data_IF_373205830232
#
_entry.id   IF_373205830232
#
_cell.length_a   1.000
_cell.length_b   1.000
_cell.length_c   1.000
_cell.angle_alpha   90.00
_cell.angle_beta   90.00
_cell.angle_gamma   90.00
#
_symmetry.space_group_name_H-M   'P 1'
#
loop_
_entity.id
_entity.type
_entity.pdbx_description
1 polymer ?
#
# COMPACT_ATOMS: atom_id res chain seq x y z
N UNK A 1 3.96 22.40 8.09
CA UNK A 1 2.57 21.78 8.44
C UNK A 1 1.54 22.10 7.40
N UNK A 2 0.90 21.60 6.88
CA UNK A 2 -0.10 21.66 5.70
C UNK A 2 -1.67 21.17 6.30
N UNK A 3 -3.01 21.92 6.71
CA UNK A 3 -3.65 21.05 7.33
C UNK A 3 -4.76 20.12 6.04
N UNK A 4 -4.96 18.47 6.13
CA UNK A 4 -5.54 17.93 5.49
C UNK A 4 -6.85 18.54 5.26
N UNK A 5 -6.86 18.10 3.87
CA UNK A 5 -8.53 18.55 2.99
C UNK A 5 -8.42 17.34 2.16
N UNK A 6 -9.71 17.17 1.30
CA UNK A 6 -10.32 16.36 1.03
C UNK A 6 -10.51 16.51 -0.53
N UNK A 7 -10.06 16.30 -1.71
CA UNK A 7 -10.24 16.61 -3.13
C UNK A 7 -11.93 16.48 -3.00
N UNK A 8 -13.06 17.69 -3.50
CA UNK A 8 -14.37 17.03 -3.86
C UNK A 8 -14.30 16.70 -5.31
N UNK A 9 -15.89 15.61 -5.80
CA UNK A 9 -15.47 15.44 -7.09
C UNK A 9 -14.71 16.32 -8.29
N UNK A 10 -15.13 17.82 -8.33
CA UNK A 10 -14.53 19.02 -9.06
C UNK A 10 -12.65 18.10 -8.84
N UNK A 11 -12.10 18.59 -7.98
CA UNK A 11 -10.74 18.15 -8.00
C UNK A 11 -10.59 17.10 -8.21
N UNK A 12 -11.31 16.05 -7.85
CA UNK A 12 -10.77 14.29 -8.60
C UNK A 12 -11.13 14.70 -9.98
N UNK A 13 -11.70 14.90 -10.61
CA UNK A 13 -12.14 15.20 -12.05
C UNK A 13 -10.81 16.04 -12.63
N UNK A 14 -10.53 16.76 -12.07
CA UNK A 14 -9.23 18.20 -12.43
C UNK A 14 -8.24 16.72 -12.46
N UNK A 15 -7.60 16.45 -11.65
CA UNK A 15 -6.55 15.74 -10.72
C UNK A 15 -6.93 14.55 -12.14
N UNK A 16 -7.75 13.95 -12.37
CA UNK A 16 -7.43 12.49 -13.31
C UNK A 16 -7.21 12.95 -14.23
N UNK A 17 -8.03 13.93 -15.38
CA UNK A 17 -7.77 14.65 -16.28
C UNK A 17 -6.04 15.53 -16.69
N UNK A 18 -5.58 15.58 -15.88
CA UNK A 18 -3.78 15.62 -15.38
C UNK A 18 -3.48 14.05 -15.77
N UNK A 19 -3.40 13.55 -14.68
CA UNK A 19 -3.18 11.94 -15.09
C UNK A 19 -2.88 11.33 -16.37
N UNK A 20 -4.86 11.37 -16.82
CA UNK A 20 -4.32 11.36 -18.25
C UNK A 20 -3.38 12.05 -19.77
N UNK A 21 -3.59 13.27 -19.52
CA UNK A 21 -2.93 14.09 -20.15
C UNK A 21 -0.72 13.77 -20.06
N UNK A 22 -0.81 13.40 -18.59
CA UNK A 22 0.77 12.58 -18.59
C UNK A 22 0.97 11.47 -19.26
N UNK A 23 -0.26 10.65 -19.04
CA UNK A 23 -0.38 9.30 -19.87
C UNK A 23 0.27 10.08 -21.16
N UNK A 24 -0.78 10.79 -22.03
CA UNK A 24 -0.36 10.92 -22.82
C UNK A 24 1.07 11.79 -23.57
N UNK A 25 1.79 12.18 -22.56
CA UNK A 25 3.21 12.73 -22.68
C UNK A 25 3.18 13.77 -22.64
N UNK A 26 2.55 14.58 -21.78
CA UNK A 26 2.66 16.08 -21.38
C UNK A 26 3.09 16.32 -20.20
N UNK A 27 4.14 17.25 -20.55
CA UNK A 27 5.40 17.98 -19.54
C UNK A 27 4.62 18.46 -18.69
N UNK A 28 3.94 18.64 -17.74
CA UNK A 28 2.73 19.32 -16.62
C UNK A 28 2.89 19.32 -15.38
N UNK A 29 3.64 19.98 -14.28
CA UNK A 29 3.83 20.58 -13.18
C UNK A 29 2.64 19.60 -12.35
N UNK A 30 2.26 18.91 -11.37
CA UNK A 30 0.86 18.54 -10.96
C UNK A 30 0.67 19.49 -10.11
N UNK A 31 -0.84 19.52 -10.67
CA UNK A 31 -2.22 20.84 -10.20
C UNK A 31 -2.45 20.84 -8.76
N UNK A 32 -1.36 21.36 -8.49
CA UNK A 32 -1.38 21.58 -6.53
C UNK A 32 -2.31 22.70 -6.25
N UNK A 33 -2.54 23.93 -7.08
CA UNK A 33 -3.82 24.49 -6.79
C UNK A 33 -4.93 23.99 -6.01
N UNK A 34 -5.45 22.27 -6.82
CA UNK A 34 -6.03 21.75 -6.37
C UNK A 34 -6.61 21.56 -4.90
N UNK A 35 -5.29 21.14 -4.30
CA UNK A 35 -5.37 21.30 -2.68
C UNK A 35 -6.09 22.47 -1.79
N UNK A 36 -5.83 23.30 -2.19
CA UNK A 36 -6.41 24.49 -1.09
C UNK A 36 -7.58 24.95 -1.73
N UNK A 37 -8.43 25.21 -3.17
CA UNK A 37 -9.33 25.91 -3.76
C UNK A 37 -10.87 25.34 -3.07
N UNK A 38 -11.27 25.93 -2.56
CA UNK A 38 -12.63 25.85 -1.66
C UNK A 38 -13.32 25.42 -3.15
N UNK A 39 -13.40 25.62 -4.53
CA UNK A 39 -14.06 25.06 -5.86
C UNK A 39 -13.58 23.49 -5.46
N UNK A 40 -12.86 23.23 -5.63
CA UNK A 40 -11.72 21.81 -5.40
C UNK A 40 -11.71 20.93 -4.42
N UNK A 41 -11.60 22.10 -3.25
CA UNK A 41 -11.62 20.86 -1.81
C UNK A 41 -12.38 21.34 -1.07
N UNK A 42 -12.22 20.41 -0.07
CA UNK A 42 -13.10 20.62 1.08
C UNK A 42 -12.32 20.22 2.54
N UNK A 43 -13.25 20.80 3.82
CA UNK A 43 -12.46 20.65 5.02
C UNK A 43 -12.59 18.98 5.23
N UNK A 44 -11.67 18.37 5.93
CA UNK A 44 -11.95 17.03 6.36
C UNK A 44 -12.82 16.95 7.97
N UNK A 45 -13.75 15.90 8.14
CA UNK A 45 -13.86 16.01 9.50
C UNK A 45 -12.97 15.84 10.84
N UNK A 46 -12.50 16.58 12.05
CA UNK A 46 -11.24 16.24 12.68
C UNK A 46 -10.36 16.96 12.33
N UNK A 47 -8.81 16.96 12.74
CA UNK A 47 -7.94 17.60 12.32
C UNK A 47 -6.45 16.43 12.14
N UNK A 48 -5.55 16.95 10.91
CA UNK A 48 -4.94 16.47 10.27
C UNK A 48 -3.51 17.10 9.58
N UNK A 49 -2.40 17.14 10.03
CA UNK A 49 -1.91 17.82 9.28
C UNK A 49 -0.80 17.22 9.36
N UNK A 50 -0.15 17.23 7.94
CA UNK A 50 1.11 16.49 7.12
C UNK A 50 2.15 17.91 6.46
N UNK A 51 3.36 17.41 6.17
CA UNK A 51 4.30 18.02 5.92
C UNK A 51 5.18 17.55 4.66
N UNK A 52 5.63 18.50 3.86
CA UNK A 52 6.37 17.93 2.66
C UNK A 52 7.84 17.49 3.00
N UNK A 53 7.78 15.85 3.40
CA UNK A 53 9.11 15.32 3.52
C UNK A 53 9.02 14.08 2.68
N UNK A 54 10.74 13.26 2.48
CA UNK A 54 10.55 12.57 2.08
C UNK A 54 10.59 10.83 2.28
N UNK A 55 9.58 10.35 2.17
CA UNK A 55 10.02 8.91 2.52
C UNK A 55 10.69 7.63 1.80
N UNK A 56 11.62 7.04 2.23
CA UNK A 56 12.12 6.25 1.77
C UNK A 56 11.27 4.76 1.40
N UNK A 57 10.70 4.22 1.78
CA UNK A 57 9.23 3.22 1.70
C UNK A 57 7.75 3.79 2.04
N UNK A 58 7.14 2.89 1.49
CA UNK A 58 5.97 2.84 1.98
C UNK A 58 5.28 2.61 3.41
N UNK A 59 6.51 1.68 4.49
CA UNK A 59 6.18 1.63 5.66
C UNK A 59 6.23 2.96 6.30
N UNK A 60 7.67 3.87 5.99
CA UNK A 60 7.85 4.68 6.51
C UNK A 60 6.42 5.79 6.19
N UNK A 61 6.20 6.12 5.14
CA UNK A 61 4.96 6.71 4.41
C UNK A 61 3.72 6.32 5.18
N UNK A 62 3.24 5.08 5.58
CA UNK A 62 2.35 4.72 6.22
C UNK A 62 2.45 5.06 7.49
N UNK A 63 3.79 4.53 8.53
CA UNK A 63 3.47 5.03 10.10
C UNK A 63 3.72 6.17 10.25
N UNK A 64 4.09 7.32 8.78
CA UNK A 64 4.00 8.67 9.48
C UNK A 64 2.53 9.60 9.16
N UNK A 65 1.50 8.46 8.28
CA UNK A 65 0.30 9.01 7.75
C UNK A 65 -0.51 8.61 8.53
N UNK A 66 -0.36 7.71 9.70
CA UNK A 66 -1.14 6.72 10.73
C UNK A 66 -0.65 7.78 12.25
N UNK A 67 0.40 8.68 12.02
CA UNK A 67 0.33 9.44 13.28
C UNK A 67 -0.37 10.68 12.91
N UNK A 68 0.09 11.33 11.62
CA UNK A 68 -0.65 12.41 10.92
C UNK A 68 -1.89 12.51 10.85
N UNK A 69 -2.53 11.65 10.71
CA UNK A 69 -3.96 11.57 10.58
C UNK A 69 -4.42 10.81 11.63
N UNK A 70 -3.87 10.67 12.87
CA UNK A 70 -4.89 9.98 14.20
C UNK A 70 -5.85 10.92 14.80
N UNK A 71 -6.14 11.90 14.49
CA UNK A 71 -7.14 12.98 14.79
C UNK A 71 -8.00 13.36 13.56
N UNK A 72 -8.23 12.92 12.78
CA UNK A 72 -8.92 12.77 11.55
C UNK A 72 -9.96 11.73 12.15
N UNK A 73 -11.12 12.20 11.39
CA UNK A 73 -12.48 11.11 11.94
C UNK A 73 -12.42 9.63 11.15
N UNK A 74 -12.71 8.96 11.91
CA UNK A 74 -11.99 7.37 11.02
C UNK A 74 -13.22 7.26 9.76
N UNK A 75 -14.40 8.18 9.57
CA UNK A 75 -15.64 7.33 8.73
C UNK A 75 -14.67 8.13 7.76
N UNK A 76 -13.55 9.73 7.69
CA UNK A 76 -13.17 10.13 6.44
C UNK A 76 -12.07 9.26 6.32
N UNK A 77 -10.94 8.63 7.08
CA UNK A 77 -9.81 7.71 6.72
C UNK A 77 -10.28 6.47 5.96
N UNK A 78 -11.22 5.65 6.92
CA UNK A 78 -11.97 4.55 5.90
C UNK A 78 -12.66 4.44 4.80
N UNK A 79 -13.66 5.70 4.39
CA UNK A 79 -14.35 5.90 3.36
C UNK A 79 -13.69 6.94 2.52
N UNK A 80 -13.51 7.75 2.50
CA UNK A 80 -13.31 9.52 2.13
C UNK A 80 -12.21 9.26 0.90
N UNK A 81 -12.61 8.92 -0.18
CA UNK A 81 -11.76 8.93 -1.89
C UNK A 81 -11.03 10.19 -1.74
N UNK A 82 -12.24 11.35 -1.46
CA UNK A 82 -11.08 12.75 -2.09
C UNK A 82 -9.85 12.91 -1.21
N UNK A 83 -10.43 12.22 0.40
CA UNK A 83 -8.76 12.53 1.18
C UNK A 83 -7.65 11.93 0.66
N UNK A 84 -7.77 10.21 0.52
CA UNK A 84 -6.51 9.45 -0.16
C UNK A 84 -6.23 10.56 -1.57
N UNK A 85 -7.28 10.75 -2.35
CA UNK A 85 -6.51 11.28 -3.42
C UNK A 85 -5.83 12.96 -3.35
N UNK A 86 -6.59 13.88 -2.05
CA UNK A 86 -5.92 15.01 -2.06
C UNK A 86 -4.70 14.90 -1.60
N UNK A 87 -4.21 13.44 -1.26
CA UNK A 87 -2.46 13.01 -0.39
C UNK A 87 -1.94 12.74 -1.06
N UNK A 88 -2.37 11.75 -2.23
CA UNK A 88 -1.64 11.27 -3.45
C UNK A 88 -1.14 12.58 -4.32
N UNK A 89 -2.25 13.89 -4.49
CA UNK A 89 -1.62 15.32 -5.21
C UNK A 89 -0.89 15.76 -4.04
N UNK A 90 -0.51 15.65 -3.38
CA UNK A 90 0.14 16.57 -2.19
C UNK A 90 1.90 15.57 -2.10
N UNK A 91 1.80 14.58 -2.45
CA UNK A 91 3.00 13.89 -2.57
C UNK A 91 3.38 13.28 -4.01
N UNK A 92 2.47 13.79 -5.00
CA UNK A 92 2.72 13.36 -6.54
C UNK A 92 4.01 13.09 -7.07
N UNK A 93 5.03 13.87 -6.76
CA UNK A 93 6.85 13.87 -6.83
C UNK A 93 6.89 12.35 -6.35
N UNK A 94 7.00 12.29 -5.09
CA UNK A 94 7.02 11.14 -4.71
C UNK A 94 6.47 9.75 -5.50
N UNK A 95 4.83 9.92 -5.69
CA UNK A 95 4.47 8.35 -6.14
C UNK A 95 4.09 8.65 -7.29
N UNK A 96 4.70 9.85 -8.39
CA UNK A 96 4.69 9.57 -9.78
C UNK A 96 6.11 10.65 -10.32
N UNK A 97 7.31 10.14 -9.27
CA UNK A 97 8.68 11.00 -9.69
C UNK A 97 8.74 11.31 -11.54
N UNK A 98 9.52 12.40 -11.81
CA UNK A 98 10.14 12.69 -12.94
C UNK A 98 11.30 11.78 -13.61
N UNK A 99 10.99 11.66 -14.85
CA UNK A 99 12.20 11.19 -15.69
C UNK A 99 13.46 11.80 -15.17
N UNK A 100 14.49 11.48 -15.66
CA UNK A 100 15.84 11.92 -16.15
C UNK A 100 15.39 13.62 -17.38
N UNK A 101 14.85 13.54 -18.53
CA UNK A 101 13.85 14.17 -19.28
C UNK A 101 13.15 15.39 -18.97
N UNK A 102 12.45 14.82 -17.82
CA UNK A 102 11.28 15.84 -17.09
C UNK A 102 10.17 15.30 -16.79
N UNK A 103 10.22 14.05 -18.15
CA UNK A 103 8.77 13.60 -18.15
C UNK A 103 8.21 12.33 -17.27
N UNK A 104 7.19 12.39 -17.10
CA UNK A 104 6.35 11.37 -16.02
C UNK A 104 6.02 10.08 -16.98
N UNK A 105 5.89 8.76 -15.68
CA UNK A 105 5.27 7.08 -16.43
C UNK A 105 4.36 7.06 -15.10
N UNK A 106 3.20 7.69 -15.58
CA UNK A 106 1.93 7.65 -14.69
C UNK A 106 1.52 5.57 -14.44
N UNK A 107 0.62 5.30 -13.43
CA UNK A 107 0.63 4.20 -13.24
C UNK A 107 -0.59 3.90 -13.81
N UNK A 108 -1.74 3.39 -13.77
CA UNK A 108 -2.69 3.19 -13.71
C UNK A 108 -3.96 4.30 -12.78
N UNK A 109 -4.89 5.49 -13.00
CA UNK A 109 -5.32 6.45 -12.09
C UNK A 109 -5.73 5.55 -10.53
N UNK A 110 -6.23 4.69 -10.27
CA UNK A 110 -6.25 3.85 -9.17
C UNK A 110 -5.39 4.14 -8.46
N UNK A 111 -4.09 4.35 -9.02
CA UNK A 111 -3.27 4.30 -7.81
C UNK A 111 -2.77 5.22 -7.12
N UNK A 112 -3.50 6.72 -7.79
CA UNK A 112 -3.59 8.06 -6.99
C UNK A 112 -5.23 8.89 -6.56
N UNK A 113 -5.76 8.00 -7.48
CA UNK A 113 -7.32 8.74 -6.67
C UNK A 113 -8.12 7.09 -6.54
N UNK A 114 -8.58 7.60 -5.31
CA UNK A 114 -9.09 5.98 -4.75
C UNK A 114 -10.36 6.05 -5.77
N UNK A 115 -10.95 4.56 -5.93
CA UNK A 115 -12.37 4.24 -6.40
C UNK A 115 -12.84 4.61 -5.52
N UNK A 116 -14.56 5.09 -5.93
CA UNK A 116 -15.51 5.42 -5.07
C UNK A 116 -16.14 3.98 -4.03
N UNK A 117 -16.69 4.04 -2.81
CA UNK A 117 -16.68 2.90 -2.00
C UNK A 117 -18.10 2.26 -2.72
N UNK A 118 -18.68 2.95 -3.40
CA UNK A 118 -19.55 2.28 -4.27
C UNK A 118 -19.73 1.70 -5.45
N UNK A 119 -18.41 2.12 -6.09
CA UNK A 119 -18.47 1.09 -7.23
C UNK A 119 -17.86 0.78 -7.47
N UNK A 120 -17.89 -0.58 -8.64
CA UNK A 120 -17.83 -1.69 -8.79
C UNK A 120 -16.06 -1.67 -8.97
N UNK A 121 -15.63 -0.66 -8.80
CA UNK A 121 -13.85 -0.61 -9.27
C UNK A 121 -13.33 -0.88 -7.80
N UNK A 122 -13.68 -0.75 -6.81
CA UNK A 122 -13.71 -0.20 -4.93
C UNK A 122 -12.90 -1.37 -5.12
N UNK A 123 -13.45 -2.74 -4.97
CA UNK A 123 -13.16 -4.19 -4.41
C UNK A 123 -11.96 -4.12 -5.23
N UNK A 124 -12.03 -4.37 -6.76
CA UNK A 124 -10.87 -4.26 -7.38
C UNK A 124 -9.72 -4.13 -7.28
N UNK A 125 -9.22 -2.59 -6.80
CA UNK A 125 -8.30 -1.83 -6.61
C UNK A 125 -7.95 -1.24 -5.45
N UNK A 126 -8.82 -0.72 -5.00
CA UNK A 126 -8.77 0.07 -3.17
C UNK A 126 -7.85 -0.25 -2.59
N UNK A 127 -6.94 -1.49 -2.80
CA UNK A 127 -5.56 -1.93 -1.99
C UNK A 127 -4.47 -1.41 -3.01
N UNK A 128 -4.71 -1.45 -4.15
CA UNK A 128 -3.25 -0.96 -5.34
C UNK A 128 -2.82 0.51 -5.42
N UNK A 129 -4.24 1.34 -4.29
CA UNK A 129 -4.03 2.93 -4.40
C UNK A 129 -2.60 2.89 -3.17
N UNK A 130 -1.12 3.77 -3.61
CA UNK A 130 -0.18 3.54 -3.51
C UNK A 130 0.03 4.14 -2.55
N UNK A 131 -0.56 4.78 -1.74
CA UNK A 131 -0.68 5.73 0.24
C UNK A 131 -1.89 4.79 0.72
N UNK A 132 -3.17 5.14 0.77
CA UNK A 132 -3.91 4.26 1.26
C UNK A 132 -4.07 2.90 1.57
N UNK A 133 -3.59 1.93 0.43
CA UNK A 133 -3.42 0.77 0.36
C UNK A 133 -2.18 0.48 1.56
N UNK A 134 -1.34 0.81 1.48
CA UNK A 134 0.25 0.62 2.51
C UNK A 134 -0.41 1.59 4.21
N UNK A 135 -1.51 2.32 3.96
CA UNK A 135 -2.03 2.65 5.44
C UNK A 135 -2.79 1.55 5.96
N UNK A 136 -3.81 1.01 5.34
CA UNK A 136 -4.66 0.36 6.06
C UNK A 136 -3.87 -0.94 6.41
N UNK A 137 -3.05 -1.23 5.33
CA UNK A 137 -1.99 -2.48 5.55
C UNK A 137 -1.47 -2.36 7.22
N UNK A 138 -1.22 -0.71 7.40
CA UNK A 138 0.09 -0.53 8.47
C UNK A 138 -1.21 -0.68 9.94
N UNK A 139 -2.05 -0.10 9.76
CA UNK A 139 -3.45 -0.15 10.35
C UNK A 139 -3.31 -1.66 11.26
N UNK A 140 -3.81 -2.34 9.92
CA UNK A 140 -3.65 -3.90 10.98
C UNK A 140 -2.40 -4.65 11.07
N UNK A 141 -1.22 -4.35 10.45
CA UNK A 141 -0.17 -5.39 11.29
C UNK A 141 0.85 -4.19 11.71
N UNK A 142 0.80 -3.29 11.70
CA UNK A 142 2.07 -2.10 12.69
C UNK A 142 3.39 -2.69 11.75
N UNK A 143 4.32 -2.80 12.57
CA UNK A 143 5.55 -3.11 12.01
C UNK A 143 5.69 -4.08 11.67
N UNK A 144 5.08 -5.02 11.58
CA UNK A 144 5.11 -6.20 10.85
C UNK A 144 4.49 -6.29 9.62
N UNK A 145 4.39 -4.93 9.05
CA UNK A 145 3.74 -4.79 7.64
C UNK A 145 4.80 -4.57 6.70
N UNK A 146 6.55 -4.60 7.60
CA UNK A 146 8.07 -4.27 6.89
C UNK A 146 7.86 -5.19 5.32
N UNK A 147 7.53 -6.34 5.26
CA UNK A 147 7.38 -7.18 4.33
C UNK A 147 7.01 -6.46 2.85
N UNK A 148 5.71 -6.61 2.95
CA UNK A 148 4.52 -5.76 1.92
C UNK A 148 4.85 -4.55 1.54
N UNK A 149 5.33 -3.77 2.41
CA UNK A 149 5.71 -2.05 2.33
C UNK A 149 7.05 -1.77 2.50
N UNK A 150 8.01 -2.63 2.38
CA UNK A 150 9.82 -2.48 1.62
C UNK A 150 9.94 -1.91 0.40
N UNK A 151 9.02 -1.86 -0.43
CA UNK A 151 9.05 -1.12 -2.05
C UNK A 151 9.30 0.73 -1.51
N UNK A 152 9.89 1.43 -2.15
CA UNK A 152 10.03 2.97 -2.54
C UNK A 152 8.61 3.36 -2.85
N UNK A 153 8.05 4.58 -2.40
CA UNK A 153 6.50 5.06 -2.45
C UNK A 153 5.95 4.58 -3.68
N UNK A 154 6.54 5.03 -5.03
CA UNK A 154 5.92 5.06 -6.21
C UNK A 154 6.16 3.67 -6.86
N UNK A 155 6.37 2.38 -6.22
CA UNK A 155 5.97 1.00 -6.56
C UNK A 155 5.25 -0.01 -5.65
N UNK A 156 4.28 -0.10 -6.27
CA UNK A 156 3.23 -1.40 -5.83
C UNK A 156 4.20 -2.58 -6.05
N UNK A 157 4.64 -3.47 -4.37
CA UNK A 157 5.30 -4.54 -4.14
C UNK A 157 4.65 -5.56 -4.76
N UNK A 158 5.48 -6.88 -4.75
CA UNK A 158 4.68 -7.97 -5.47
C UNK A 158 4.46 -8.69 -4.10
N UNK A 159 5.18 -8.79 -2.86
CA UNK A 159 4.15 -9.12 -1.39
C UNK A 159 3.10 -8.33 -1.26
N UNK A 160 2.73 -7.15 -1.39
CA UNK A 160 1.34 -6.59 -1.65
C UNK A 160 0.76 -6.53 -2.47
N UNK A 161 0.79 -7.34 -3.64
CA UNK A 161 0.02 -8.09 -4.53
C UNK A 161 -0.65 -8.85 -4.48
N UNK A 162 0.13 -10.24 -3.86
CA UNK A 162 -0.54 -11.27 -4.15
C UNK A 162 -0.74 -11.35 -2.62
N UNK A 163 -0.71 -10.54 -1.55
CA UNK A 163 -1.00 -10.74 -0.15
C UNK A 163 -2.55 -10.01 -0.22
N UNK A 164 -2.25 -8.21 -0.36
CA UNK A 164 -3.40 -7.67 -0.45
C UNK A 164 -4.45 -8.10 -1.24
N UNK A 165 -4.34 -8.74 -2.16
CA UNK A 165 -5.56 -8.68 -3.02
C UNK A 165 -6.39 -10.49 -2.45
N UNK A 166 -5.86 -10.63 -1.32
CA UNK A 166 -6.89 -11.79 -0.93
C UNK A 166 -7.12 -11.40 0.83
N UNK A 167 -8.41 -11.41 1.66
CA UNK A 167 -8.77 -10.58 2.31
C UNK A 167 -8.13 -12.23 3.32
N UNK A 168 -8.76 -13.54 3.15
CA UNK A 168 -8.27 -14.16 4.50
C UNK A 168 -6.78 -14.18 4.40
N UNK A 169 -5.83 -13.58 3.56
CA UNK A 169 -4.35 -13.62 3.99
C UNK A 169 -4.19 -12.27 4.74
N UNK A 170 -4.44 -11.07 4.63
CA UNK A 170 -4.51 -9.84 4.69
C UNK A 170 -4.95 -9.81 5.99
N UNK A 171 -5.85 -10.31 6.30
CA UNK A 171 -6.44 -10.05 7.91
C UNK A 171 -5.70 -11.36 8.80
N UNK A 172 -5.17 -12.22 8.30
CA UNK A 172 -4.27 -13.00 9.46
C UNK A 172 -3.08 -11.86 9.75
N UNK A 173 -3.06 -11.89 11.42
CA UNK A 173 -1.82 -11.15 11.83
C UNK A 173 -0.46 -12.36 11.62
N UNK A 174 -0.80 -13.69 12.09
CA UNK A 174 0.23 -14.51 12.39
C UNK A 174 0.63 -14.94 10.85
N UNK A 175 -0.28 -15.06 10.09
CA UNK A 175 0.31 -15.20 8.67
C UNK A 175 1.07 -14.51 8.21
N UNK A 176 1.12 -13.11 8.26
CA UNK A 176 2.04 -12.43 8.08
C UNK A 176 3.32 -12.34 8.69
N UNK A 177 3.13 -12.66 10.11
CA UNK A 177 4.56 -12.67 10.72
C UNK A 177 4.87 -14.02 10.33
N UNK A 178 4.48 -14.93 10.01
CA UNK A 178 5.06 -16.14 8.94
C UNK A 178 6.02 -15.90 7.69
N UNK A 179 4.95 -15.19 6.85
CA UNK A 179 5.69 -14.32 6.01
C UNK A 179 7.14 -13.33 5.99
N UNK A 180 6.88 -13.02 6.93
CA UNK A 180 7.86 -12.23 7.10
C UNK A 180 9.53 -12.89 7.97
N UNK A 181 8.43 -13.96 8.61
CA UNK A 181 9.91 -14.98 9.26
C UNK A 181 10.76 -15.39 7.96
N UNK A 182 9.84 -16.33 7.17
CA UNK A 182 10.62 -16.95 5.60
C UNK A 182 11.05 -16.00 4.86
N UNK A 183 10.45 -14.87 4.56
CA UNK A 183 11.34 -13.65 3.62
C UNK A 183 11.91 -12.54 3.48
N UNK A 184 11.73 -12.07 5.00
CA UNK A 184 12.20 -10.48 5.52
C UNK A 184 13.61 -11.10 5.46
N UNK A 185 14.56 -9.73 5.51
CA UNK A 185 15.89 -10.03 5.56
C UNK A 185 16.00 -8.92 6.33
N UNK A 186 16.12 -8.58 7.68
CA UNK A 186 16.20 -7.67 8.55
C UNK A 186 17.61 -6.80 8.66
N UNK A 187 18.86 -7.26 8.17
CA UNK A 187 19.76 -6.71 7.63
C UNK A 187 19.68 -5.63 6.63
N UNK A 188 19.15 -6.16 5.55
CA UNK A 188 19.16 -5.26 4.33
C UNK A 188 17.84 -4.98 4.38
N UNK A 189 17.25 -4.77 5.47
CA UNK A 189 15.64 -4.11 5.47
C UNK A 189 14.45 -4.37 3.99
N UNK A 190 14.98 -5.51 3.10
CA UNK A 190 14.23 -6.04 2.05
C UNK A 190 13.92 -7.56 1.98
N UNK A 191 12.66 -7.71 1.07
CA UNK A 191 12.28 -8.98 0.93
C UNK A 191 14.25 -9.80 0.71
N UNK A 192 13.73 -11.61 1.37
CA UNK A 192 15.19 -11.93 0.54
C UNK A 192 14.94 -12.30 -0.92
N UNK A 193 16.35 -12.35 -1.51
CA UNK A 193 16.46 -12.02 -2.55
C UNK A 193 15.36 -13.49 -3.62
N UNK A 194 15.04 -13.37 -4.45
CA UNK A 194 14.11 -14.61 -4.95
C UNK A 194 12.98 -15.37 -4.39
N UNK A 195 12.42 -14.57 -3.36
CA UNK A 195 11.19 -15.20 -2.81
C UNK A 195 9.89 -15.07 -3.44
N UNK A 196 9.88 -14.21 -4.91
CA UNK A 196 9.03 -14.05 -5.30
C UNK A 196 9.20 -14.16 -6.87
N UNK A 197 10.02 -15.23 -6.81
CA UNK A 197 9.90 -16.15 -8.71
C UNK A 197 9.04 -17.48 -8.40
N UNK A 198 9.04 -17.73 -9.44
CA UNK A 198 7.68 -18.57 -10.13
C UNK A 198 8.61 -20.10 -9.79
N UNK A 199 9.21 -20.36 -10.35
CA UNK A 199 9.88 -21.65 -10.55
C UNK A 199 11.10 -21.97 -9.37
N UNK A 200 10.91 -21.67 -8.21
CA UNK A 200 11.84 -22.33 -7.30
C UNK A 200 10.57 -22.84 -6.10
N UNK A 201 11.28 -23.77 -5.42
CA UNK A 201 10.83 -24.29 -3.94
C UNK A 201 10.31 -23.53 -2.83
N UNK A 202 9.21 -23.74 -2.04
CA UNK A 202 8.71 -22.47 -0.98
C UNK A 202 8.93 -21.52 -1.48
N UNK A 203 8.37 -20.77 -2.82
CA UNK A 203 8.68 -18.88 -2.38
C UNK A 203 7.35 -18.50 -2.43
N UNK A 204 7.07 -17.47 -1.80
CA UNK A 204 5.51 -16.61 -1.85
C UNK A 204 4.57 -17.22 -2.28
N UNK A 205 4.53 -17.66 -3.74
CA UNK A 205 3.55 -18.39 -4.52
C UNK A 205 3.00 -19.90 -4.20
N UNK A 206 4.42 -20.37 -3.85
CA UNK A 206 3.89 -21.84 -3.19
C UNK A 206 3.41 -21.57 -1.70
N UNK A 207 4.02 -20.89 -1.08
CA UNK A 207 3.42 -20.60 0.68
C UNK A 207 2.00 -20.03 0.72
N UNK A 208 1.57 -19.49 -0.63
CA UNK A 208 -0.10 -19.17 -0.51
C UNK A 208 -0.81 -20.59 -1.47
N UNK A 209 -0.24 -20.85 -1.92
CA UNK A 209 -0.42 -22.10 -2.56
C UNK A 209 -0.39 -23.35 -1.21
N UNK A 210 0.38 -23.74 -0.37
CA UNK A 210 -0.26 -24.42 0.56
C UNK A 210 -0.78 -23.87 1.87
N UNK A 211 -0.95 -22.48 2.07
CA UNK A 211 -1.49 -22.31 3.16
C UNK A 211 -3.27 -22.22 2.37
N UNK A 212 -3.46 -21.85 1.47
CA UNK A 212 -4.72 -22.22 0.53
C UNK A 212 -5.23 -23.73 0.74
N UNK A 213 -4.39 -24.65 0.92
CA UNK A 213 -4.74 -25.85 0.87
C UNK A 213 -4.70 -26.61 2.21
N UNK A 214 -4.23 -26.43 3.90
CA UNK A 214 -4.48 -26.11 4.81
C UNK A 214 -5.39 -25.30 5.62
N UNK A 215 -5.98 -24.38 4.83
CA UNK A 215 -7.39 -23.55 4.77
C UNK A 215 -8.42 -24.26 5.03
N UNK A 216 -8.27 -25.63 4.27
CA UNK A 216 -9.41 -26.69 3.96
C UNK A 216 -9.51 -27.89 5.23
N UNK A 217 -8.57 -27.86 6.44
CA UNK A 217 -8.10 -28.62 7.20
C UNK A 217 -8.07 -27.88 8.86
N UNK A 218 -7.59 -26.76 8.67
CA UNK A 218 -7.25 -26.34 9.86
C UNK A 218 -7.79 -25.11 10.19
N UNK A 219 -7.84 -24.27 11.25
CA UNK A 219 -8.56 -23.40 11.35
C UNK A 219 -7.66 -22.19 11.57
N UNK A 220 -6.85 -21.47 10.97
CA UNK A 220 -5.47 -21.08 10.66
C UNK A 220 -5.59 -19.52 11.29
N UNK A 221 -6.75 -19.06 12.19
CA UNK A 221 -6.68 -17.68 12.86
C UNK A 221 -6.16 -18.19 14.34
N UNK A 222 -6.82 -20.05 14.35
CA UNK A 222 -6.13 -20.49 15.57
C UNK A 222 -5.03 -20.48 16.10
N UNK A 223 -3.96 -20.48 14.92
CA UNK A 223 -2.84 -20.66 14.92
C UNK A 223 -1.84 -19.76 14.82
N UNK A 224 -0.30 -19.73 15.83
CA UNK A 224 0.07 -19.03 16.07
C UNK A 224 1.32 -18.75 14.75
N UNK A 225 1.74 -17.50 14.42
CA UNK A 225 2.85 -18.06 13.53
C UNK A 225 4.05 -19.39 13.52
N UNK A 226 4.42 -19.66 14.85
CA UNK A 226 5.05 -20.46 14.93
C UNK A 226 4.57 -22.22 14.64
N UNK A 227 3.07 -22.29 14.71
CA UNK A 227 2.59 -23.14 14.67
C UNK A 227 2.40 -23.32 12.87
N UNK A 228 2.29 -21.74 12.47
CA UNK A 228 1.78 -22.10 11.08
C UNK A 228 3.13 -22.33 10.14
N UNK A 229 4.61 -21.89 10.43
CA UNK A 229 5.49 -22.76 9.80
C UNK A 229 5.65 -23.98 10.13
N UNK A 230 5.36 -24.61 11.20
CA UNK A 230 5.77 -26.09 11.28
C UNK A 230 4.78 -27.12 10.47
N UNK A 231 3.89 -26.50 9.86
CA UNK A 231 2.82 -27.03 9.10
C UNK A 231 3.34 -27.06 7.71
N UNK A 232 4.54 -25.88 7.41
CA UNK A 232 4.41 -26.10 6.11
C UNK A 232 6.36 -27.36 5.83
N UNK A 233 5.89 -27.79 4.32
CA UNK A 233 6.57 -28.96 3.85
C UNK A 233 8.12 -28.37 3.99
N UNK A 234 9.09 -29.19 3.88
CA UNK A 234 10.26 -29.20 3.76
C UNK A 234 11.05 -28.46 2.64
N UNK A 235 10.08 -28.12 1.83
CA UNK A 235 10.44 -26.87 0.18
C UNK A 235 10.68 -25.72 0.92
N UNK A 236 10.24 -25.25 2.19
CA UNK A 236 10.65 -23.79 2.76
C UNK A 236 11.88 -23.33 3.80
N UNK A 237 12.21 -25.06 3.87
CA UNK A 237 13.52 -25.12 4.87
C UNK A 237 14.73 -23.99 5.07
N UNK A 238 14.47 -23.85 2.91
CA UNK A 238 15.48 -23.08 2.39
C UNK A 238 15.84 -21.70 3.02
N UNK A 239 14.09 -21.12 3.46
CA UNK A 239 13.80 -19.98 3.68
C UNK A 239 13.78 -19.51 5.22
N UNK A 240 14.13 -20.86 6.27
CA UNK A 240 13.98 -20.74 7.59
C UNK A 240 15.15 -19.73 7.98
N UNK A 241 16.46 -20.46 7.57
CA UNK A 241 17.70 -20.51 7.66
C UNK A 241 18.53 -18.53 7.43
N UNK A 242 17.56 -18.01 7.45
CA UNK A 242 18.89 -15.99 7.79
C UNK A 242 18.91 -16.01 9.73
N UNK A 243 20.01 -16.57 9.79
CA UNK A 243 20.24 -16.68 11.56
C UNK A 243 20.53 -15.30 11.47
N UNK A 244 20.02 -14.36 12.35
CA UNK A 244 20.80 -12.80 12.32
C UNK A 244 21.62 -13.31 13.24
#
# INVERSE_FOLDING_TARGET
MTDVRALNEEGIRQFGAYIDRLTGGAEESPPLFLLTDPATSLAVHGHGQVDKRNFMNRLEAARYLSGALKNVDRQEIDTNHGLWSWLALFYFDQLCPPLADGTRKPYEKYRYILPKLDSDEHFRHYYRHLLAGPFRIYRLHGPDARILLAPPVHKHGEFSEQLASRMEFITNKELIKAVNALYYDATKGTPKRGATTRNKPGTLRRFIAVIQHLELTYDLYSLNWQQILSLLPAEFDTWRTARA
#
